data_IF_545552398645
#
_entry.id   IF_545552398645
#
_cell.length_a   1.000
_cell.length_b   1.000
_cell.length_c   1.000
_cell.angle_alpha   90.00
_cell.angle_beta   90.00
_cell.angle_gamma   90.00
#
_symmetry.space_group_name_H-M   'P 1'
#
loop_
_entity.id
_entity.type
_entity.pdbx_description
1 polymer ?
#
# COMPACT_ATOMS: atom_id res chain seq x y z
N UNK A 1 -15.72 -6.21 6.49
CA UNK A 1 -14.73 -5.98 5.69
C UNK A 1 -14.53 -4.68 5.35
N UNK A 2 -13.69 -3.67 6.03
CA UNK A 2 -14.63 -2.54 6.42
C UNK A 2 -13.72 -1.30 5.40
N UNK A 3 -14.65 -0.28 5.42
CA UNK A 3 -14.19 1.31 4.50
C UNK A 3 -12.51 1.25 4.51
N UNK A 4 -11.67 1.22 5.55
CA UNK A 4 -10.40 1.23 5.84
C UNK A 4 -9.67 0.15 4.83
N UNK A 5 -9.89 -0.84 4.39
CA UNK A 5 -9.08 -1.90 3.52
C UNK A 5 -9.35 -1.14 2.29
N UNK A 6 -10.91 -0.60 1.96
CA UNK A 6 -11.10 0.33 0.66
C UNK A 6 -10.06 1.38 0.61
N UNK A 7 -10.29 2.37 1.17
CA UNK A 7 -9.13 3.51 1.77
C UNK A 7 -7.86 3.04 1.05
N UNK A 8 -7.24 1.91 2.22
CA UNK A 8 -5.65 1.61 1.84
C UNK A 8 -5.59 1.17 0.40
N UNK A 9 -6.60 0.29 -0.04
CA UNK A 9 -6.41 -0.38 -1.82
C UNK A 9 -6.24 1.01 -2.32
N UNK A 10 -7.59 1.97 -2.79
CA UNK A 10 -6.97 3.24 -3.33
C UNK A 10 -6.17 3.98 -3.41
N UNK A 11 -5.04 3.96 -1.46
CA UNK A 11 -3.93 4.76 -1.80
C UNK A 11 -3.02 4.02 -2.16
N UNK A 12 -3.00 2.77 -2.35
CA UNK A 12 -2.24 1.69 -2.59
C UNK A 12 -2.10 1.89 -4.46
N UNK A 13 -3.34 1.86 -5.00
CA UNK A 13 -3.42 2.12 -6.43
C UNK A 13 -2.98 3.73 -6.77
N UNK A 14 -3.13 4.76 -5.76
CA UNK A 14 -2.37 5.66 -6.61
C UNK A 14 -1.06 5.61 -6.29
N UNK A 15 -0.26 4.85 -5.54
CA UNK A 15 0.94 5.07 -5.40
C UNK A 15 1.58 4.33 -6.44
N UNK A 16 0.85 3.04 -7.06
CA UNK A 16 1.44 2.26 -8.41
C UNK A 16 0.75 2.69 -9.51
N UNK A 17 0.31 3.59 -9.46
CA UNK A 17 -0.11 4.57 -10.77
C UNK A 17 0.54 5.34 -10.84
N UNK A 18 1.61 6.36 -9.85
CA UNK A 18 2.64 6.91 -9.86
C UNK A 18 4.02 6.18 -10.19
N UNK A 19 4.19 4.83 -9.60
CA UNK A 19 5.50 4.54 -10.25
C UNK A 19 5.31 3.96 -11.65
N UNK A 20 6.64 3.63 -11.92
CA UNK A 20 6.72 2.78 -13.57
C UNK A 20 6.39 1.82 -13.14
N UNK A 21 5.73 0.79 -14.18
CA UNK A 21 5.24 -0.31 -13.96
C UNK A 21 6.19 -1.27 -13.51
N UNK A 22 7.60 -1.15 -13.82
CA UNK A 22 8.46 -2.26 -13.16
C UNK A 22 8.98 -2.03 -11.52
N UNK A 23 9.10 -0.55 -11.31
CA UNK A 23 9.15 -0.34 -9.81
C UNK A 23 8.39 -0.51 -9.10
N UNK A 24 6.84 -0.31 -9.50
CA UNK A 24 5.43 -0.64 -8.63
C UNK A 24 5.68 -3.03 -8.76
N UNK A 25 6.16 -3.12 -9.24
CA UNK A 25 5.83 -4.40 -9.24
C UNK A 25 7.19 -4.79 -8.45
N UNK A 26 8.50 -4.14 -8.12
CA UNK A 26 9.35 -4.28 -7.50
C UNK A 26 9.21 -3.63 -5.86
N UNK A 27 8.40 -3.10 -5.99
CA UNK A 27 7.48 -2.46 -4.35
C UNK A 27 7.08 -3.15 -4.12
N UNK A 28 6.20 -4.03 -4.99
CA UNK A 28 4.68 -5.13 -4.26
C UNK A 28 6.10 -6.22 -3.87
N UNK A 29 6.62 -6.79 -4.27
CA UNK A 29 7.43 -8.37 -4.39
C UNK A 29 8.19 -7.82 -3.13
N UNK A 30 9.12 -6.77 -2.77
CA UNK A 30 9.55 -6.18 -1.53
C UNK A 30 8.75 -5.87 -0.40
N UNK A 31 7.30 -5.88 -0.38
CA UNK A 31 6.81 -5.59 0.29
C UNK A 31 5.82 -6.86 0.81
N UNK A 32 5.20 -7.63 -0.45
CA UNK A 32 4.73 -9.13 0.18
C UNK A 32 5.60 -9.87 0.60
N UNK A 33 7.13 -9.80 0.43
CA UNK A 33 8.23 -10.76 1.21
C UNK A 33 8.33 -9.95 2.58
N UNK A 34 8.15 -9.11 2.99
CA UNK A 34 8.21 -8.57 4.37
C UNK A 34 7.19 -8.67 5.37
N UNK A 35 6.01 -8.94 4.56
CA UNK A 35 4.40 -9.33 5.08
C UNK A 35 4.45 -11.27 5.16
N UNK A 36 3.80 -11.45 6.17
CA UNK A 36 3.33 -12.66 6.35
C UNK A 36 1.85 -13.19 6.25
N UNK A 37 0.74 -11.52 5.91
CA UNK A 37 -0.83 -11.91 5.54
C UNK A 37 -0.81 -10.13 4.77
N UNK A 38 -1.93 -10.46 4.10
CA UNK A 38 -2.49 -8.75 2.86
C UNK A 38 -2.76 -8.12 4.05
N UNK A 39 -3.29 -8.39 4.88
CA UNK A 39 -3.42 -7.57 6.24
C UNK A 39 -1.98 -6.82 6.61
N UNK A 40 -1.02 -7.44 7.13
CA UNK A 40 -0.14 -6.82 7.14
C UNK A 40 0.40 -5.63 6.44
N UNK A 41 0.42 -6.20 4.97
CA UNK A 41 0.76 -5.83 4.02
C UNK A 41 0.21 -4.00 3.76
N UNK A 42 -1.27 -4.36 4.23
CA UNK A 42 -1.99 -3.40 3.91
C UNK A 42 -1.73 -1.95 4.70
N UNK A 43 -1.55 -2.24 6.04
CA UNK A 43 -1.26 -2.11 7.62
C UNK A 43 0.34 -1.31 6.90
N UNK A 44 0.78 -2.00 6.28
CA UNK A 44 2.15 -1.56 6.62
C UNK A 44 2.39 -0.10 5.41
N UNK A 45 1.56 -0.58 3.80
CA UNK A 45 1.16 0.66 3.07
C UNK A 45 0.45 1.99 3.80
N UNK A 46 -0.47 1.57 5.08
CA UNK A 46 -1.26 2.73 4.89
C UNK A 46 -0.38 3.61 5.85
N UNK A 47 0.60 2.60 6.87
CA UNK A 47 2.11 3.39 7.68
C UNK A 47 3.01 4.64 6.46
N UNK A 48 2.98 3.97 5.61
CA UNK A 48 4.53 4.51 4.54
C UNK A 48 3.37 5.48 3.72
N UNK A 49 2.43 5.34 3.25
CA UNK A 49 1.08 6.58 2.70
C UNK A 49 0.36 7.84 3.31
N UNK A 50 0.63 7.24 5.13
CA UNK A 50 0.20 8.16 6.00
C UNK A 50 0.93 9.52 6.14
N UNK A 51 1.24 10.57 4.69
CA UNK A 51 1.42 11.98 5.32
C UNK A 51 0.93 12.31 6.12
N UNK A 52 1.54 13.56 6.75
CA UNK A 52 0.68 14.20 7.65
C UNK A 52 -0.92 15.12 7.56
N UNK A 53 -1.45 14.48 6.64
CA UNK A 53 -2.52 15.07 6.42
C UNK A 53 -3.77 14.40 6.20
N UNK A 54 -4.69 14.27 7.12
CA UNK A 54 -6.25 13.46 7.64
C UNK A 54 -6.30 14.15 8.61
N UNK A 55 -6.89 15.08 8.57
CA UNK A 55 -8.06 15.73 9.63
C UNK A 55 -8.85 16.37 9.08
#
# INVERSE_FOLDING_TARGET
>A
MGAEELNITWKLRRVLHALDSQQALELLLEKMKGTKSNVEFLMQIQKTTAGPNEG
#
